data_IF_417599016018
#
_entry.id   IF_417599016018
#
_cell.length_a   1.000
_cell.length_b   1.000
_cell.length_c   1.000
_cell.angle_alpha   90.00
_cell.angle_beta   90.00
_cell.angle_gamma   90.00
#
_symmetry.space_group_name_H-M   'P 1'
#
loop_
_entity.id
_entity.type
_entity.pdbx_description
1 polymer ?
#
# COMPACT_ATOMS: atom_id res chain seq x y z
N UNK A 1 11.67 25.55 69.01
CA UNK A 1 12.20 25.25 67.57
C UNK A 1 11.95 24.43 66.93
N UNK A 2 11.50 24.07 66.28
CA UNK A 2 10.75 22.94 65.02
C UNK A 2 11.23 23.05 63.60
N UNK A 3 12.00 22.04 63.11
CA UNK A 3 12.94 22.37 61.96
C UNK A 3 11.77 22.17 60.70
N UNK A 4 11.44 22.85 59.52
CA UNK A 4 10.75 22.37 58.28
C UNK A 4 11.67 21.65 57.25
N UNK A 5 11.29 20.68 57.60
CA UNK A 5 12.25 19.91 56.10
C UNK A 5 11.19 18.53 55.56
N UNK A 6 9.90 19.29 55.04
CA UNK A 6 9.61 18.39 54.15
C UNK A 6 9.27 19.55 53.32
N UNK A 7 9.38 19.68 52.14
CA UNK A 7 9.16 20.89 51.30
C UNK A 7 10.13 20.68 49.42
N UNK A 8 10.75 19.14 49.57
CA UNK A 8 11.97 19.73 48.39
C UNK A 8 11.56 17.73 47.72
N UNK A 9 10.56 17.18 47.82
CA UNK A 9 10.52 16.11 47.06
C UNK A 9 9.32 15.72 45.95
N UNK A 10 9.19 16.99 45.49
CA UNK A 10 7.53 16.56 44.59
C UNK A 10 7.95 17.58 43.59
N UNK A 11 9.07 17.47 42.99
CA UNK A 11 9.14 18.19 41.46
C UNK A 11 10.49 17.58 40.62
N UNK A 12 10.54 16.15 40.49
CA UNK A 12 11.31 15.85 39.93
C UNK A 12 10.46 14.03 39.27
N UNK A 13 8.78 14.33 39.34
CA UNK A 13 8.02 12.86 38.25
C UNK A 13 7.48 13.38 37.38
N UNK A 14 7.95 14.81 36.85
CA UNK A 14 7.09 15.30 35.89
C UNK A 14 7.69 15.19 34.20
N UNK A 15 8.57 14.62 33.88
CA UNK A 15 9.39 14.75 32.52
C UNK A 15 9.89 13.97 31.46
N UNK A 16 9.01 12.69 31.93
CA UNK A 16 9.65 11.12 31.20
C UNK A 16 8.23 10.57 29.92
N UNK A 17 7.63 11.36 30.27
CA UNK A 17 6.48 10.76 29.36
C UNK A 17 6.16 11.15 27.77
N UNK A 18 7.04 11.73 27.01
CA UNK A 18 6.73 12.25 25.79
C UNK A 18 8.21 11.93 24.99
N UNK A 19 7.76 10.70 25.02
CA UNK A 19 9.39 9.89 23.66
C UNK A 19 9.27 8.65 23.22
N UNK A 20 7.67 8.07 23.68
CA UNK A 20 7.60 6.67 22.96
C UNK A 20 7.01 6.32 21.20
N UNK A 21 6.85 7.44 20.47
CA UNK A 21 6.07 7.51 19.25
C UNK A 21 6.96 7.77 18.14
N UNK A 22 8.27 7.71 18.30
CA UNK A 22 9.14 8.02 16.82
C UNK A 22 9.94 6.92 16.10
N UNK A 23 10.28 5.69 17.42
CA UNK A 23 11.65 5.18 16.58
C UNK A 23 11.66 4.07 15.82
N UNK A 24 10.57 3.99 14.96
CA UNK A 24 10.68 2.13 14.28
C UNK A 24 11.10 2.67 13.02
N UNK A 25 10.33 4.05 12.51
CA UNK A 25 10.69 4.60 10.65
C UNK A 25 11.95 5.02 11.23
N UNK A 26 12.86 5.76 11.74
CA UNK A 26 13.90 6.24 12.02
C UNK A 26 14.86 5.45 11.83
N UNK A 27 14.92 4.19 12.29
CA UNK A 27 15.94 3.05 11.75
C UNK A 27 16.66 2.64 10.80
N UNK A 28 15.55 2.35 9.53
CA UNK A 28 15.88 1.98 8.43
C UNK A 28 16.17 3.51 7.51
N UNK A 29 15.77 4.22 7.65
CA UNK A 29 16.13 5.83 7.10
C UNK A 29 17.48 6.23 7.08
N UNK A 30 17.46 6.16 8.52
CA UNK A 30 18.92 6.66 9.17
C UNK A 30 20.16 5.63 8.96
N UNK A 31 20.07 4.39 8.43
CA UNK A 31 21.08 3.51 7.90
C UNK A 31 21.17 3.98 6.65
N UNK A 32 20.77 4.72 6.25
CA UNK A 32 21.18 5.39 5.05
C UNK A 32 21.27 4.34 3.64
N UNK A 33 20.59 3.13 3.84
CA UNK A 33 20.30 2.62 2.81
C UNK A 33 18.42 2.88 2.48
N UNK A 34 18.27 2.62 0.72
CA UNK A 34 17.17 3.32 -0.09
C UNK A 34 16.46 2.05 0.63
N UNK A 35 14.92 2.65 0.83
CA UNK A 35 13.67 1.80 0.66
C UNK A 35 13.01 1.74 -0.60
N UNK A 36 13.73 0.42 -0.62
CA UNK A 36 13.10 -0.11 -2.06
C UNK A 36 11.49 -1.03 -2.42
N UNK A 37 10.99 -0.05 -3.61
CA UNK A 37 9.48 -0.45 -4.38
C UNK A 37 9.63 -1.23 -5.18
N UNK A 38 8.53 -1.83 -5.34
CA UNK A 38 8.07 -2.28 -6.27
C UNK A 38 8.02 -1.20 -7.56
N UNK A 39 9.27 -1.44 -8.73
CA UNK A 39 8.55 -0.62 -9.62
C UNK A 39 7.12 -1.12 -10.78
N UNK A 40 6.18 -0.99 -10.28
CA UNK A 40 4.97 -1.43 -11.47
C UNK A 40 4.96 -0.61 -12.24
N UNK A 41 4.47 -1.64 -13.50
CA UNK A 41 4.43 -1.47 -15.31
C UNK A 41 2.92 -0.95 -14.76
N UNK A 42 1.95 -0.27 -14.32
CA UNK A 42 0.94 0.08 -15.06
C UNK A 42 0.65 1.46 -14.02
N UNK A 43 -0.10 2.23 -14.63
CA UNK A 43 -0.25 3.62 -14.13
C UNK A 43 -1.30 4.23 -12.70
N UNK A 44 -1.65 3.50 -12.10
CA UNK A 44 -1.88 3.73 -10.67
C UNK A 44 -0.87 2.89 -9.65
N UNK A 45 -0.18 2.33 -9.93
CA UNK A 45 0.98 1.55 -9.41
C UNK A 45 2.09 2.23 -9.18
N UNK A 46 2.68 3.26 -10.41
CA UNK A 46 3.84 3.86 -10.74
C UNK A 46 2.96 5.14 -10.01
N UNK A 47 2.14 5.79 -10.39
CA UNK A 47 1.72 6.88 -9.39
C UNK A 47 1.66 6.57 -7.97
N UNK A 48 1.21 5.46 -7.00
CA UNK A 48 1.39 5.52 -5.49
C UNK A 48 2.74 5.14 -5.12
N UNK A 49 3.33 4.41 -6.17
CA UNK A 49 4.79 4.37 -5.52
C UNK A 49 5.51 5.53 -5.35
N UNK A 50 5.88 6.54 -6.59
CA UNK A 50 5.86 8.16 -6.79
C UNK A 50 5.66 8.46 -5.69
N UNK A 51 4.19 8.80 -4.94
CA UNK A 51 3.53 9.38 -4.06
C UNK A 51 4.45 8.72 -2.75
N UNK A 52 4.78 7.92 -2.37
CA UNK A 52 4.99 7.24 -1.34
C UNK A 52 6.59 7.82 -1.19
N UNK A 53 7.03 7.24 -2.33
CA UNK A 53 8.60 7.76 -2.42
C UNK A 53 8.83 9.09 -1.95
N UNK A 54 8.11 10.35 -3.01
CA UNK A 54 8.07 11.43 -2.33
C UNK A 54 7.71 11.47 -1.25
N UNK A 55 6.87 11.40 -0.54
CA UNK A 55 6.84 10.97 1.21
C UNK A 55 7.71 10.53 2.33
N UNK A 56 8.00 9.65 1.95
CA UNK A 56 10.06 8.94 2.61
C UNK A 56 10.94 9.66 2.53
N UNK A 57 10.80 10.43 1.67
CA UNK A 57 12.22 11.21 0.85
C UNK A 57 11.59 12.92 1.58
N UNK A 58 11.18 13.36 1.55
CA UNK A 58 10.17 14.86 1.81
C UNK A 58 10.12 14.63 3.41
N UNK A 59 9.52 13.69 4.13
CA UNK A 59 8.81 13.71 5.01
C UNK A 59 9.85 13.43 6.29
N UNK A 60 10.22 12.20 5.62
CA UNK A 60 11.00 11.35 6.81
C UNK A 60 12.82 11.06 6.64
N UNK A 61 13.30 11.94 5.35
CA UNK A 61 14.51 11.95 4.68
C UNK A 61 14.76 10.62 4.66
N UNK A 62 14.22 10.13 4.05
CA UNK A 62 14.70 8.47 3.67
C UNK A 62 15.63 8.74 2.50
N UNK A 63 15.63 7.57 1.62
CA UNK A 63 16.23 7.38 0.75
C UNK A 63 15.46 6.14 -0.27
N UNK A 64 15.16 6.33 -1.11
CA UNK A 64 13.99 5.40 -2.21
C UNK A 64 15.02 5.22 -3.13
N UNK A 65 14.54 3.69 -3.79
CA UNK A 65 14.48 3.29 -5.27
C UNK A 65 13.68 2.13 -5.73
N UNK A 66 13.21 1.97 -6.73
CA UNK A 66 12.39 1.34 -7.40
C UNK A 66 13.28 -0.10 -8.15
N UNK A 67 12.82 -1.26 -7.55
CA UNK A 67 13.63 -2.03 -8.50
C UNK A 67 12.01 -2.50 -9.71
N UNK A 68 12.18 -2.40 -10.81
CA UNK A 68 11.07 -2.75 -11.91
C UNK A 68 10.94 -4.11 -12.39
N UNK A 69 9.45 -4.68 -12.24
CA UNK A 69 9.12 -5.91 -12.88
C UNK A 69 7.63 -5.81 -12.42
N UNK A 70 7.13 -7.15 -12.96
CA UNK A 70 5.97 -7.83 -13.06
C UNK A 70 5.21 -8.03 -11.78
N UNK A 71 4.15 -8.09 -11.10
CA UNK A 71 3.36 -8.16 -9.86
C UNK A 71 4.28 -9.46 -9.48
N UNK A 72 3.81 -10.72 -9.95
CA UNK A 72 4.44 -11.96 -9.43
C UNK A 72 6.26 -11.99 -8.76
N UNK A 73 7.29 -11.39 -9.77
CA UNK A 73 8.43 -11.00 -9.86
C UNK A 73 8.48 -10.22 -8.55
N UNK A 74 7.85 -9.64 -8.05
CA UNK A 74 7.80 -7.99 -7.33
C UNK A 74 6.65 -8.86 -6.06
N UNK A 75 6.12 -9.47 -6.06
CA UNK A 75 5.92 -10.06 -4.45
C UNK A 75 6.57 -11.38 -4.09
N UNK A 76 7.18 -11.55 -5.26
CA UNK A 76 8.67 -12.71 -4.55
C UNK A 76 10.09 -11.92 -4.18
N UNK A 77 9.96 -10.52 -4.79
CA UNK A 77 11.12 -10.20 -4.26
C UNK A 77 10.81 -9.09 -2.90
N UNK A 78 9.72 -8.89 -2.42
CA UNK A 78 9.05 -8.42 -1.05
C UNK A 78 9.52 -9.48 -0.44
N UNK A 79 8.41 -10.78 -0.89
CA UNK A 79 8.95 -12.30 0.37
C UNK A 79 10.31 -12.44 0.67
N UNK A 80 11.05 -12.49 -0.10
CA UNK A 80 12.71 -12.25 0.24
C UNK A 80 13.22 -11.20 0.45
N UNK A 81 12.68 -9.78 1.23
CA UNK A 81 13.37 -8.84 1.26
C UNK A 81 14.24 -7.90 0.85
N UNK A 82 13.78 -8.49 -1.18
CA UNK A 82 14.92 -7.58 -1.89
C UNK A 82 14.65 -6.09 -2.25
N UNK A 83 12.95 -6.34 -1.79
CA UNK A 83 12.01 -4.78 -1.85
C UNK A 83 11.53 -5.03 -0.84
N UNK A 84 11.34 -3.63 0.12
CA UNK A 84 10.31 -3.29 1.08
C UNK A 84 9.07 -2.95 1.22
N UNK A 85 8.88 -2.55 -0.06
CA UNK A 85 7.43 -1.83 -0.48
C UNK A 85 6.79 -2.35 -1.75
N UNK A 86 5.49 -2.59 -1.47
CA UNK A 86 5.04 -3.01 -3.03
C UNK A 86 3.43 -1.75 -2.60
N UNK A 87 3.37 -1.11 -3.43
CA UNK A 87 2.18 0.00 -3.28
C UNK A 87 1.04 -0.36 -3.34
N UNK A 88 0.84 -0.98 -4.86
CA UNK A 88 -0.49 -1.60 -5.18
C UNK A 88 -0.51 -2.90 -5.47
N UNK A 89 -1.32 -3.79 -4.17
CA UNK A 89 -1.23 -5.30 -4.12
C UNK A 89 -2.70 -5.44 -4.10
N UNK A 90 -3.34 -6.56 -4.89
CA UNK A 90 -4.20 -6.60 -5.93
C UNK A 90 -5.27 -7.87 -4.98
N UNK A 91 -5.23 -8.13 -3.53
CA UNK A 91 -5.67 -8.89 -2.94
C UNK A 91 -6.31 -10.06 -3.34
N UNK A 92 -6.26 -11.33 -2.65
CA UNK A 92 -6.96 -12.07 -3.40
C UNK A 92 -6.75 -12.78 -4.68
N UNK A 93 -5.56 -12.13 -5.43
CA UNK A 93 -5.82 -12.70 -6.95
C UNK A 93 -4.19 -13.87 -6.97
N UNK A 94 -3.36 -13.43 -5.75
CA UNK A 94 -2.17 -14.07 -6.44
C UNK A 94 -1.71 -15.06 -5.03
N UNK A 95 -1.35 -16.54 -5.37
CA UNK A 95 -1.03 -17.43 -4.66
C UNK A 95 0.80 -17.13 -3.79
N UNK A 96 1.19 -16.29 -4.36
CA UNK A 96 2.45 -15.97 -4.10
C UNK A 96 2.18 -14.82 -3.08
N UNK A 97 1.47 -14.00 -2.81
CA UNK A 97 1.11 -13.04 -1.68
C UNK A 97 0.58 -14.21 -0.67
N UNK A 98 -0.46 -14.63 -1.17
CA UNK A 98 -0.94 -15.36 -0.49
C UNK A 98 -0.56 -16.33 0.68
N UNK A 99 0.56 -16.79 -0.09
CA UNK A 99 1.59 -17.67 0.53
C UNK A 99 2.65 -16.91 1.29
N UNK A 100 2.96 -15.80 1.53
CA UNK A 100 3.77 -14.65 2.12
C UNK A 100 2.96 -14.06 3.39
N UNK A 101 2.06 -13.47 3.27
CA UNK A 101 1.28 -13.09 4.13
C UNK A 101 1.17 -14.20 5.01
N UNK A 102 0.63 -15.49 4.49
CA UNK A 102 0.21 -16.69 5.37
C UNK A 102 1.81 -17.02 6.35
N UNK A 103 2.93 -16.83 6.02
CA UNK A 103 4.02 -17.18 6.60
C UNK A 103 4.76 -16.32 7.29
N UNK A 104 3.77 -14.87 7.66
CA UNK A 104 4.48 -14.01 8.27
C UNK A 104 5.41 -13.04 7.02
N UNK A 105 5.77 -13.23 6.28
CA UNK A 105 6.86 -12.93 5.20
C UNK A 105 6.59 -11.43 4.90
N UNK A 106 5.48 -11.03 4.58
CA UNK A 106 5.03 -9.71 4.04
C UNK A 106 3.26 -9.28 5.19
N UNK A 107 3.08 -8.05 5.25
CA UNK A 107 2.55 -7.67 6.01
C UNK A 107 1.20 -6.40 5.19
N UNK A 108 0.02 -6.38 5.16
CA UNK A 108 -0.73 -5.33 4.62
C UNK A 108 -0.84 -4.03 5.31
N UNK A 109 -0.32 -3.16 5.33
CA UNK A 109 -0.49 -2.14 6.02
C UNK A 109 -1.61 -0.71 5.68
N UNK A 110 -2.51 -0.73 4.56
CA UNK A 110 -3.09 -0.16 4.53
C UNK A 110 -4.07 -0.57 3.03
N UNK A 111 -5.07 0.16 2.77
CA UNK A 111 -5.61 -0.04 1.74
C UNK A 111 -5.95 1.62 0.82
N UNK A 112 -5.11 1.77 -0.26
CA UNK A 112 -5.04 2.89 -0.80
C UNK A 112 -6.30 3.28 -1.58
N UNK A 113 -6.85 2.19 -2.29
CA UNK A 113 -8.06 2.12 -3.18
C UNK A 113 -9.12 1.38 -2.14
N UNK A 114 -10.16 1.84 -2.21
CA UNK A 114 -11.47 0.80 -1.25
C UNK A 114 -12.74 0.74 -2.16
N UNK A 115 -13.10 -0.24 -2.50
CA UNK A 115 -14.25 -0.69 -2.83
C UNK A 115 -14.20 -0.38 -4.88
N UNK A 116 -12.74 -1.21 -4.92
CA UNK A 116 -12.58 -1.61 -5.81
C UNK A 116 -13.10 -2.84 -6.48
N UNK A 117 -13.93 -3.11 -7.41
CA UNK A 117 -14.27 -4.15 -7.99
C UNK A 117 -13.89 -4.81 -9.32
N UNK A 118 -13.41 -6.02 -9.06
CA UNK A 118 -12.80 -6.55 -10.56
C UNK A 118 -14.38 -7.61 -10.77
N UNK A 119 -13.94 -7.30 -12.41
CA UNK A 119 -14.73 -8.32 -13.37
C UNK A 119 -14.84 -7.87 -14.80
N UNK A 120 -16.06 -8.66 -15.80
CA UNK A 120 -15.78 -8.44 -16.72
C UNK A 120 -16.72 -7.24 -17.41
N UNK A 121 -16.06 -6.46 -18.00
CA UNK A 121 -17.30 -5.57 -18.57
C UNK A 121 -17.24 -5.19 -19.96
N UNK A 122 -18.64 -5.19 -19.98
CA UNK A 122 -19.14 -4.83 -21.27
C UNK A 122 -19.61 -3.54 -21.56
N UNK A 123 -19.44 -2.16 -22.76
CA UNK A 123 -20.19 -1.14 -22.97
C UNK A 123 -21.57 -1.05 -22.56
N UNK A 124 -22.28 -0.34 -21.83
CA UNK A 124 -23.78 -0.48 -21.61
C UNK A 124 -24.35 -0.82 -22.89
N UNK A 125 -23.96 0.19 -23.82
CA UNK A 125 -24.17 0.47 -25.50
C UNK A 125 -24.59 -1.32 -26.03
N UNK A 126 -23.60 -2.18 -25.75
CA UNK A 126 -23.61 -3.31 -26.03
C UNK A 126 -24.72 -3.89 -26.07
N UNK A 127 -25.47 -3.64 -24.48
CA UNK A 127 -26.22 -4.80 -24.00
C UNK A 127 -27.78 -3.88 -24.32
N UNK A 128 -27.99 -2.63 -24.25
CA UNK A 128 -28.51 -1.84 -24.51
C UNK A 128 -28.94 -0.99 -25.79
N UNK A 129 -27.97 -1.09 -26.30
CA UNK A 129 -28.06 0.04 -27.55
C UNK A 129 -27.87 1.81 -26.99
N UNK A 130 -27.68 2.66 -27.96
CA UNK A 130 -27.34 3.65 -27.88
C UNK A 130 -28.48 4.83 -28.79
N UNK A 131 -29.51 4.80 -28.48
CA UNK A 131 -30.83 5.37 -29.24
C UNK A 131 -29.71 7.11 -29.90
N UNK A 132 -28.82 7.90 -29.29
CA UNK A 132 -28.33 9.17 -29.41
C UNK A 132 -27.27 8.74 -30.31
N UNK A 133 -27.04 8.17 -30.33
CA UNK A 133 -26.01 7.24 -31.62
C UNK A 133 -26.10 6.76 -32.52
N UNK A 134 -27.70 6.17 -32.43
CA UNK A 134 -28.52 5.17 -33.58
C UNK A 134 -27.48 4.36 -33.41
N UNK A 135 -27.52 3.30 -32.29
CA UNK A 135 -26.57 2.25 -32.68
C UNK A 135 -27.90 0.97 -31.84
N UNK A 136 -27.75 0.17 -32.26
CA UNK A 136 -28.56 -1.03 -32.09
C UNK A 136 -27.78 -1.90 -30.77
N UNK A 137 -28.33 -2.47 -29.84
CA UNK A 137 -28.11 -3.73 -28.68
C UNK A 137 -27.35 -4.94 -29.91
N UNK A 138 -25.83 -4.94 -29.77
CA UNK A 138 -25.48 -6.28 -29.95
C UNK A 138 -25.48 -7.32 -29.71
N UNK A 139 -25.90 -7.60 -28.44
CA UNK A 139 -25.77 -8.52 -27.22
C UNK A 139 -26.68 -8.65 -26.12
N UNK A 140 -28.36 -8.16 -26.51
CA UNK A 140 -28.93 -7.64 -25.06
C UNK A 140 -28.96 -8.62 -24.58
N UNK A 141 -29.02 -9.71 -24.36
CA UNK A 141 -28.68 -10.91 -23.50
C UNK A 141 -28.17 -11.87 -22.97
N UNK A 142 -27.03 -10.67 -23.09
CA UNK A 142 -25.60 -11.07 -22.34
C UNK A 142 -25.45 -10.43 -20.68
N UNK A 143 -25.54 -11.74 -20.25
CA UNK A 143 -25.63 -11.53 -18.51
C UNK A 143 -24.08 -11.98 -17.84
N UNK A 144 -23.53 -13.05 -18.48
CA UNK A 144 -22.71 -13.74 -17.76
C UNK A 144 -21.44 -14.56 -18.78
N UNK A 145 -20.44 -14.88 -18.60
CA UNK A 145 -19.37 -15.02 -19.43
C UNK A 145 -19.93 -16.31 -20.44
N UNK A 146 -20.62 -16.95 -20.04
CA UNK A 146 -21.42 -18.02 -20.64
C UNK A 146 -22.10 -17.88 -21.47
N UNK A 147 -22.54 -16.71 -21.89
CA UNK A 147 -23.26 -16.15 -22.82
C UNK A 147 -22.56 -15.57 -24.19
N UNK A 148 -21.06 -15.82 -23.68
CA UNK A 148 -20.20 -15.56 -25.18
C UNK A 148 -19.79 -16.42 -25.80
N UNK A 149 -20.26 -17.80 -25.84
CA UNK A 149 -19.78 -19.08 -25.98
C UNK A 149 -21.21 -19.22 -27.52
#
# INVERSE_FOLDING_TARGET
MKSNKTLLTTLLSMGLLASAGATQAAGWCESGKPVKFAGLNWESGMLLTDVLQVVLEKGYDCKTDSLPGNSITMENALSSNDIQVFAEEWVGRSEVWNKAEKAGKVVGVGAPVVGAIEGWYVPRYVIEGDAKRKLEAKAPDLKAIADLA
#
